data_IF_758600277056
#
_entry.id   IF_758600277056
#
_cell.length_a   1.000
_cell.length_b   1.000
_cell.length_c   1.000
_cell.angle_alpha   90.00
_cell.angle_beta   90.00
_cell.angle_gamma   90.00
#
_symmetry.space_group_name_H-M   'P 1'
#
loop_
_entity.id
_entity.type
_entity.pdbx_description
1 polymer ?
#
# COMPACT_ATOMS: atom_id res chain seq x y z
N UNK A 1 -16.97 4.40 19.91
CA UNK A 1 -18.05 3.14 20.52
C UNK A 1 -18.80 3.86 19.67
N UNK A 2 -19.74 2.56 18.58
CA UNK A 2 -20.85 2.83 17.76
C UNK A 2 -21.95 3.42 18.69
N UNK A 3 -22.87 4.65 18.26
CA UNK A 3 -23.79 5.34 18.93
C UNK A 3 -24.81 5.27 18.17
N UNK A 4 -24.72 4.89 16.73
CA UNK A 4 -26.01 4.72 16.03
C UNK A 4 -25.22 4.54 14.50
N UNK A 5 -26.13 3.69 14.39
CA UNK A 5 -26.16 2.89 12.86
C UNK A 5 -27.38 3.20 11.72
N UNK A 6 -27.22 4.36 10.84
CA UNK A 6 -27.80 4.63 9.75
C UNK A 6 -28.40 3.61 8.65
N UNK A 7 -27.41 2.89 8.65
CA UNK A 7 -27.71 1.76 7.38
C UNK A 7 -26.53 0.70 7.28
N UNK A 8 -26.68 -0.55 7.07
CA UNK A 8 -25.82 -1.46 6.62
C UNK A 8 -26.45 -2.12 5.26
N UNK A 9 -25.49 -1.70 4.03
CA UNK A 9 -25.50 -2.70 3.04
C UNK A 9 -24.94 -3.92 3.29
N UNK A 10 -25.89 -4.84 2.70
CA UNK A 10 -25.11 -6.30 2.67
C UNK A 10 -25.42 -7.16 1.63
N UNK A 11 -25.39 -6.18 0.50
CA UNK A 11 -25.61 -5.94 -0.86
C UNK A 11 -24.40 -6.29 -1.89
N UNK A 12 -24.78 -5.24 -2.80
CA UNK A 12 -23.93 -5.11 -3.92
C UNK A 12 -22.46 -4.06 -3.38
N UNK A 13 -22.59 -3.04 -2.44
CA UNK A 13 -22.04 -2.05 -2.11
C UNK A 13 -21.11 -2.76 -0.83
N UNK A 14 -21.70 -3.55 0.11
CA UNK A 14 -20.62 -4.38 1.53
C UNK A 14 -20.32 -3.27 2.30
N UNK A 15 -21.14 -1.89 2.49
CA UNK A 15 -20.35 -1.28 2.99
C UNK A 15 -21.63 -0.69 4.52
N UNK A 16 -21.38 0.17 5.58
CA UNK A 16 -22.44 0.95 6.40
C UNK A 16 -21.96 2.02 6.57
N UNK A 17 -23.05 3.22 7.02
CA UNK A 17 -22.96 4.44 7.60
C UNK A 17 -23.24 4.02 8.89
N UNK A 18 -22.38 4.81 9.71
CA UNK A 18 -23.06 5.07 11.36
C UNK A 18 -21.90 6.24 11.93
N UNK A 19 -22.14 6.14 13.28
CA UNK A 19 -21.59 7.52 13.91
C UNK A 19 -21.06 6.45 15.50
N UNK A 20 -19.91 7.05 15.25
CA UNK A 20 -19.06 6.58 16.73
C UNK A 20 -19.00 8.08 17.83
N UNK A 21 -19.02 7.83 18.67
CA UNK A 21 -18.17 8.73 19.67
C UNK A 21 -17.10 7.79 21.07
N UNK A 22 -16.77 9.28 21.82
CA UNK A 22 -15.63 8.69 23.13
C UNK A 22 -16.52 7.27 23.37
N UNK A 23 -17.88 7.87 24.03
CA UNK A 23 -18.62 7.39 24.73
C UNK A 23 -19.97 7.34 23.77
N UNK A 24 -20.74 6.04 24.80
CA UNK A 24 -21.90 5.51 24.39
C UNK A 24 -22.83 6.86 25.05
N UNK A 25 -23.60 6.80 24.09
CA UNK A 25 -24.76 8.49 24.46
C UNK A 25 -24.03 9.65 24.37
N UNK A 26 -23.48 9.97 24.06
CA UNK A 26 -22.43 11.63 23.47
C UNK A 26 -23.02 11.50 22.10
N UNK A 27 -23.40 13.39 22.75
CA UNK A 27 -23.89 14.15 21.85
C UNK A 27 -22.96 14.52 20.40
N UNK A 28 -21.30 14.63 21.11
CA UNK A 28 -20.36 14.93 19.69
C UNK A 28 -20.32 13.40 19.08
N UNK A 29 -20.91 13.62 18.00
CA UNK A 29 -20.51 12.10 17.81
C UNK A 29 -19.93 12.70 16.17
N UNK A 30 -18.63 11.84 15.15
CA UNK A 30 -18.35 11.70 14.48
C UNK A 30 -18.97 10.50 13.42
N UNK A 31 -19.12 11.07 12.06
CA UNK A 31 -19.81 10.08 11.17
C UNK A 31 -19.02 9.26 10.48
N UNK A 32 -19.20 8.03 10.06
CA UNK A 32 -18.51 6.94 9.47
C UNK A 32 -19.31 6.94 8.46
N UNK A 33 -19.23 7.50 6.82
CA UNK A 33 -19.65 7.34 6.08
C UNK A 33 -19.03 6.17 4.39
N UNK A 34 -20.23 5.03 4.45
CA UNK A 34 -19.87 3.90 3.73
C UNK A 34 -18.48 3.37 4.00
N UNK A 35 -18.10 3.01 4.99
CA UNK A 35 -17.38 2.16 5.66
C UNK A 35 -17.33 1.10 5.28
N UNK A 36 -16.29 -0.29 5.34
CA UNK A 36 -16.11 -1.67 5.39
C UNK A 36 -15.95 -1.94 6.65
N UNK A 37 -16.91 -3.16 6.77
CA UNK A 37 -16.30 -4.09 8.00
C UNK A 37 -15.10 -4.50 8.27
N UNK A 38 -14.75 -4.88 9.39
CA UNK A 38 -13.02 -5.46 10.03
C UNK A 38 -12.22 -5.87 8.54
N UNK A 39 -11.35 -5.04 8.47
CA UNK A 39 -9.87 -5.60 8.02
C UNK A 39 -10.59 -5.44 6.48
N UNK A 40 -11.37 -4.52 6.62
CA UNK A 40 -11.58 -4.02 4.45
C UNK A 40 -12.47 -4.72 4.13
N UNK A 41 -13.31 -5.73 5.04
CA UNK A 41 -14.03 -6.85 4.03
C UNK A 41 -15.66 -5.87 4.03
N UNK A 42 -16.28 -6.42 3.04
CA UNK A 42 -17.71 -6.24 2.76
C UNK A 42 -18.85 -6.99 3.81
N UNK A 43 -19.75 -6.02 4.48
CA UNK A 43 -20.63 -6.43 5.25
C UNK A 43 -21.41 -7.51 4.65
N UNK A 44 -21.14 -8.66 5.38
CA UNK A 44 -22.03 -9.33 4.67
C UNK A 44 -23.19 -10.24 5.33
N UNK A 45 -23.49 -9.12 7.14
CA UNK A 45 -24.84 -9.31 7.65
C UNK A 45 -24.52 -8.32 8.43
N UNK A 46 -26.39 -8.06 8.35
CA UNK A 46 -26.71 -6.68 9.15
C UNK A 46 -26.73 -6.50 10.67
N UNK A 47 -25.83 -7.81 10.90
CA UNK A 47 -25.63 -8.06 12.81
C UNK A 47 -24.07 -7.99 12.70
N UNK A 48 -23.37 -7.13 11.66
CA UNK A 48 -21.54 -7.65 11.64
C UNK A 48 -20.73 -6.49 12.69
N UNK A 49 -22.30 -5.66 13.23
CA UNK A 49 -21.71 -4.07 14.14
C UNK A 49 -23.18 -4.04 14.80
N UNK A 50 -22.91 -3.27 15.90
CA UNK A 50 -24.44 -3.02 16.77
C UNK A 50 -23.73 -1.76 17.72
N UNK A 51 -24.49 -1.07 18.12
CA UNK A 51 -24.61 0.31 18.67
C UNK A 51 -23.94 -0.43 20.04
N UNK A 52 -23.10 0.05 20.69
CA UNK A 52 -22.06 0.10 21.82
C UNK A 52 -20.85 -0.85 21.81
N UNK A 53 -20.46 -1.26 20.21
CA UNK A 53 -19.46 -1.52 19.68
C UNK A 53 -18.35 -0.81 20.07
N UNK A 54 -17.25 -1.26 20.61
CA UNK A 54 -15.92 -0.48 20.62
C UNK A 54 -15.34 -0.72 19.56
N UNK A 55 -14.81 0.63 18.45
CA UNK A 55 -14.25 0.62 17.26
C UNK A 55 -13.08 1.19 17.22
N UNK A 56 -11.76 0.64 16.16
CA UNK A 56 -11.30 2.05 15.66
C UNK A 56 -11.00 1.47 14.25
N UNK A 57 -10.95 3.04 13.66
CA UNK A 57 -11.46 3.32 12.15
C UNK A 57 -10.26 4.12 11.69
N UNK A 58 -10.07 3.41 10.40
CA UNK A 58 -9.12 3.88 9.81
C UNK A 58 -10.13 4.68 8.39
N UNK A 59 -9.52 5.94 8.42
CA UNK A 59 -9.88 6.50 7.20
C UNK A 59 -9.41 8.17 7.10
N UNK A 60 -9.72 8.79 6.27
CA UNK A 60 -9.85 10.08 5.65
C UNK A 60 -10.66 10.92 6.42
N UNK A 61 -10.33 12.13 7.02
CA UNK A 61 -11.56 13.05 7.81
C UNK A 61 -11.43 13.81 7.16
N UNK A 62 -13.14 14.02 6.72
CA UNK A 62 -13.51 15.21 5.85
C UNK A 62 -14.66 15.98 6.27
N UNK A 63 -15.01 17.26 5.93
CA UNK A 63 -15.87 18.13 6.14
C UNK A 63 -16.93 18.02 5.04
N UNK A 64 -18.53 17.47 5.33
CA UNK A 64 -19.37 17.28 4.24
C UNK A 64 -20.74 18.23 4.70
N UNK A 65 -20.60 19.55 4.49
CA UNK A 65 -21.51 20.89 4.29
C UNK A 65 -20.73 21.16 5.86
N UNK A 66 -21.84 20.97 6.81
CA UNK A 66 -21.38 21.08 8.55
C UNK A 66 -21.01 19.94 9.46
N UNK A 67 -21.40 18.32 9.04
CA UNK A 67 -21.11 17.57 9.53
C UNK A 67 -19.54 16.56 9.04
N UNK A 68 -19.17 16.65 10.28
CA UNK A 68 -17.94 15.82 10.13
C UNK A 68 -17.73 14.17 10.03
N UNK A 69 -17.15 13.91 9.18
CA UNK A 69 -16.67 12.41 8.54
C UNK A 69 -15.86 11.74 8.19
N UNK A 70 -15.70 10.57 8.67
CA UNK A 70 -14.58 9.65 7.51
C UNK A 70 -15.63 9.31 6.50
N UNK A 71 -14.69 9.93 4.86
CA UNK A 71 -15.24 9.60 4.07
C UNK A 71 -15.34 8.43 3.48
N UNK A 72 -16.24 7.88 2.30
CA UNK A 72 -16.02 6.40 1.84
C UNK A 72 -14.44 6.08 1.45
N UNK A 73 -14.59 4.71 1.69
CA UNK A 73 -13.08 4.10 1.47
C UNK A 73 -12.49 3.95 3.28
N UNK A 74 -13.47 4.10 4.30
CA UNK A 74 -12.59 4.29 5.61
C UNK A 74 -13.37 2.50 5.46
N UNK A 75 -12.64 1.79 6.56
CA UNK A 75 -13.13 0.57 7.31
C UNK A 75 -12.66 0.13 8.59
N UNK A 76 -13.26 -0.76 9.50
CA UNK A 76 -13.00 -0.86 11.06
C UNK A 76 -11.17 -1.88 11.07
N UNK A 77 -10.75 -1.23 11.61
CA UNK A 77 -9.49 -2.03 11.90
C UNK A 77 -9.58 -2.59 13.41
N UNK A 78 -10.30 -2.81 14.24
CA UNK A 78 -10.55 -3.24 15.56
C UNK A 78 -11.75 -3.09 16.04
N UNK A 79 -13.01 -4.48 15.92
CA UNK A 79 -13.93 -4.31 17.31
C UNK A 79 -13.98 -5.29 18.34
N UNK A 80 -14.16 -4.42 19.60
CA UNK A 80 -14.27 -4.96 20.51
C UNK A 80 -13.51 -5.96 20.80
N UNK A 81 -11.91 -5.47 20.44
CA UNK A 81 -10.94 -5.69 21.32
C UNK A 81 -10.33 -6.59 19.69
N UNK A 82 -11.18 -7.27 19.54
CA UNK A 82 -10.61 -7.99 17.66
C UNK A 82 -10.21 -7.45 16.80
N UNK A 83 -9.52 -8.21 16.18
CA UNK A 83 -8.70 -7.56 14.53
C UNK A 83 -8.83 -8.40 14.33
N UNK A 84 -9.08 -8.16 12.80
CA UNK A 84 -9.11 -9.34 11.84
C UNK A 84 -7.82 -9.92 11.92
N UNK A 85 -7.47 -11.35 11.65
CA UNK A 85 -6.45 -11.90 11.69
C UNK A 85 -5.73 -11.56 10.12
N UNK A 86 -6.40 -10.71 9.36
CA UNK A 86 -6.10 -10.34 8.12
C UNK A 86 -5.38 -9.22 8.47
N UNK A 87 -4.10 -8.68 8.22
CA UNK A 87 -3.16 -7.67 7.85
C UNK A 87 -3.90 -6.36 9.09
N UNK A 88 -3.34 -6.15 9.82
CA UNK A 88 -3.83 -4.68 10.94
C UNK A 88 -3.28 -3.84 9.37
N UNK A 89 -4.53 -2.72 8.91
CA UNK A 89 -3.53 -1.58 8.28
C UNK A 89 -2.83 -1.16 9.38
N UNK A 90 -1.37 -1.14 8.98
CA UNK A 90 -0.30 -0.38 9.41
C UNK A 90 -0.72 1.35 9.57
N UNK A 91 -0.66 1.55 11.03
CA UNK A 91 -0.05 2.79 11.32
C UNK A 91 0.99 2.64 10.35
N UNK A 92 0.71 4.32 9.28
CA UNK A 92 1.65 4.67 8.19
C UNK A 92 2.87 3.49 8.35
N UNK A 93 2.57 2.81 7.64
CA UNK A 93 3.26 1.02 7.58
C UNK A 93 4.92 1.24 8.45
N UNK A 94 4.94 0.61 9.32
CA UNK A 94 5.96 0.00 9.80
C UNK A 94 6.62 -0.37 9.08
N UNK A 95 7.80 0.13 7.83
CA UNK A 95 7.77 -0.29 6.82
C UNK A 95 8.32 -1.26 6.44
N UNK A 96 7.21 -2.50 5.52
CA UNK A 96 7.97 -3.68 5.93
C UNK A 96 9.31 -4.24 6.33
N UNK A 97 10.14 -5.02 7.68
CA UNK A 97 10.78 -5.25 7.99
C UNK A 97 12.26 -4.86 6.82
N UNK A 98 12.88 -3.58 6.61
CA UNK A 98 13.81 -3.74 5.48
C UNK A 98 13.24 -2.81 4.79
N UNK A 99 12.19 -2.29 4.29
CA UNK A 99 11.73 -1.55 3.74
C UNK A 99 11.53 0.39 3.82
N UNK A 100 12.35 1.38 3.41
CA UNK A 100 11.92 2.51 3.60
C UNK A 100 11.57 3.38 2.98
N UNK A 101 10.92 4.30 3.02
CA UNK A 101 10.73 5.19 2.19
C UNK A 101 10.96 6.69 2.41
N UNK A 102 11.75 7.61 1.77
CA UNK A 102 11.77 8.61 2.11
C UNK A 102 12.25 9.94 1.18
N UNK A 103 10.82 10.69 1.03
CA UNK A 103 10.99 11.87 -0.07
C UNK A 103 10.44 10.46 -2.06
N UNK A 104 11.25 10.89 -2.44
CA UNK A 104 11.07 9.35 -3.80
C UNK A 104 11.80 8.79 -3.85
N UNK A 105 12.79 8.28 -2.49
CA UNK A 105 13.95 7.36 -2.61
C UNK A 105 13.32 6.00 -1.36
N UNK A 106 12.97 5.06 -2.59
CA UNK A 106 12.72 3.56 -1.59
C UNK A 106 14.07 3.18 -1.42
N UNK A 107 14.65 2.32 -0.55
CA UNK A 107 15.22 1.66 0.27
C UNK A 107 14.87 0.31 0.79
N UNK A 108 15.26 -0.84 0.60
CA UNK A 108 15.46 -2.33 0.92
C UNK A 108 16.36 -2.83 1.16
N UNK A 109 16.27 -2.72 2.72
CA UNK A 109 17.53 -3.39 3.94
C UNK A 109 17.69 -4.98 3.98
N UNK A 110 18.20 -5.60 3.91
CA UNK A 110 18.51 -7.77 4.00
C UNK A 110 19.21 -7.16 5.43
N UNK A 111 18.50 -7.37 6.56
CA UNK A 111 19.07 -7.39 7.81
C UNK A 111 19.88 -9.16 8.24
N UNK A 112 19.17 -9.91 6.99
CA UNK A 112 20.11 -10.95 6.95
C UNK A 112 21.50 -11.10 6.28
N UNK A 113 21.97 -10.27 5.58
CA UNK A 113 22.99 -9.84 4.70
C UNK A 113 23.76 -8.92 5.07
N UNK A 114 25.07 -9.32 5.44
CA UNK A 114 26.01 -8.43 5.59
C UNK A 114 26.25 -7.51 4.42
N UNK A 115 26.36 -6.22 4.60
CA UNK A 115 27.10 -5.10 3.47
C UNK A 115 27.87 -5.48 2.96
N UNK A 116 28.04 -5.90 1.38
CA UNK A 116 29.36 -5.80 0.57
C UNK A 116 29.76 -4.85 0.06
N UNK A 117 31.03 -5.39 -0.53
CA UNK A 117 31.91 -3.88 -0.72
C UNK A 117 31.64 -3.90 -2.55
N UNK A 118 30.68 -4.74 -3.04
CA UNK A 118 30.30 -4.58 -4.25
C UNK A 118 28.94 -3.77 -4.51
N UNK A 119 28.88 -2.83 -5.47
CA UNK A 119 27.93 -1.76 -5.70
C UNK A 119 27.47 -1.53 -6.80
N UNK A 120 26.74 -2.41 -7.38
CA UNK A 120 26.06 -1.99 -8.97
C UNK A 120 24.53 -1.30 -9.26
N UNK A 121 24.53 -0.52 -10.35
CA UNK A 121 23.78 0.56 -10.62
C UNK A 121 23.34 0.29 -12.12
N UNK A 122 22.41 0.79 -12.08
CA UNK A 122 21.29 1.24 -13.71
C UNK A 122 20.79 2.49 -13.86
N UNK A 123 20.89 3.37 -15.19
CA UNK A 123 20.15 4.09 -15.27
C UNK A 123 19.31 3.97 -16.22
N UNK A 124 18.14 3.36 -15.72
CA UNK A 124 17.14 3.42 -16.91
C UNK A 124 17.04 4.26 -18.45
N UNK A 125 17.16 5.42 -17.67
CA UNK A 125 16.88 5.82 -19.10
C UNK A 125 18.57 5.91 -19.94
N UNK A 126 19.12 5.38 -19.87
CA UNK A 126 20.71 5.06 -20.46
C UNK A 126 20.76 4.01 -21.33
N UNK A 127 19.81 2.59 -21.25
CA UNK A 127 19.70 1.67 -21.45
C UNK A 127 18.63 1.36 -22.72
N UNK A 128 18.29 2.51 -23.60
CA UNK A 128 18.01 2.39 -25.01
C UNK A 128 16.43 2.20 -24.80
N UNK A 129 16.15 2.26 -23.96
CA UNK A 129 14.39 1.48 -24.02
C UNK A 129 13.32 2.67 -24.99
N UNK A 130 12.63 2.13 -25.37
CA UNK A 130 11.89 2.98 -26.44
C UNK A 130 10.61 3.35 -25.32
N UNK A 131 10.07 4.55 -26.11
CA UNK A 131 8.60 4.75 -25.50
C UNK A 131 7.58 3.99 -25.38
N UNK A 132 6.86 3.81 -24.41
CA UNK A 132 5.73 2.97 -24.13
C UNK A 132 5.89 1.58 -24.03
N UNK A 133 7.26 1.07 -24.15
CA UNK A 133 7.67 0.12 -24.41
C UNK A 133 7.67 -0.94 -22.98
N UNK A 134 6.81 -2.11 -23.07
CA UNK A 134 6.85 -3.17 -21.95
C UNK A 134 7.77 -3.52 -21.27
N UNK A 135 8.60 -3.02 -19.88
CA UNK A 135 9.71 -3.49 -19.54
C UNK A 135 9.60 -4.71 -19.05
N UNK A 136 9.76 -5.85 -19.32
CA UNK A 136 9.75 -7.59 -18.64
C UNK A 136 11.31 -7.38 -17.45
N UNK A 137 12.44 -7.12 -18.12
CA UNK A 137 13.76 -7.56 -17.78
C UNK A 137 15.11 -6.58 -18.23
N UNK A 138 15.55 -6.07 -17.07
CA UNK A 138 16.85 -5.17 -17.20
C UNK A 138 17.95 -6.24 -16.96
N UNK A 139 18.82 -6.14 -17.47
CA UNK A 139 19.92 -6.89 -16.90
C UNK A 139 21.46 -5.52 -16.99
N UNK A 140 22.28 -5.93 -15.27
CA UNK A 140 23.00 -4.55 -14.54
C UNK A 140 24.63 -5.37 -15.21
N UNK A 141 25.04 -4.77 -15.05
CA UNK A 141 26.96 -5.04 -15.36
C UNK A 141 27.20 -6.19 -14.91
N UNK A 142 26.94 -6.50 -13.63
CA UNK A 142 27.44 -7.49 -13.17
C UNK A 142 26.46 -8.72 -13.66
N UNK A 143 25.48 -8.92 -13.97
CA UNK A 143 24.80 -9.81 -14.53
C UNK A 143 23.24 -10.13 -14.00
N UNK A 144 23.40 -9.35 -12.41
CA UNK A 144 22.47 -9.23 -12.16
C UNK A 144 21.49 -9.18 -12.88
N UNK A 145 20.07 -9.47 -12.48
CA UNK A 145 18.86 -8.43 -13.35
C UNK A 145 18.00 -7.46 -12.76
N UNK A 146 17.02 -7.47 -12.95
CA UNK A 146 15.69 -7.14 -12.35
C UNK A 146 14.50 -6.97 -13.11
N UNK A 147 13.76 -7.79 -12.76
CA UNK A 147 12.51 -8.17 -13.24
C UNK A 147 11.03 -7.20 -13.04
N UNK A 148 10.03 -6.54 -13.80
CA UNK A 148 9.03 -6.19 -13.56
C UNK A 148 8.45 -6.76 -14.16
N UNK A 149 7.22 -7.09 -13.23
CA UNK A 149 6.04 -7.92 -13.49
C UNK A 149 4.95 -7.37 -13.38
N UNK A 150 3.61 -7.44 -13.95
CA UNK A 150 2.62 -6.97 -14.34
C UNK A 150 1.75 -7.59 -12.41
N UNK A 151 2.15 -8.61 -11.93
CA UNK A 151 1.44 -9.27 -10.73
C UNK A 151 0.04 -9.26 -10.93
N UNK A 152 -0.39 -10.00 -11.93
CA UNK A 152 -1.91 -10.63 -12.65
C UNK A 152 -2.73 -9.02 -12.88
N UNK A 153 -2.13 -7.89 -12.37
CA UNK A 153 -3.10 -6.37 -13.10
C UNK A 153 -2.98 -6.73 -14.81
N UNK A 154 -4.13 -5.76 -15.08
CA UNK A 154 -4.14 -5.14 -16.40
C UNK A 154 -3.21 -4.49 -16.86
N UNK A 155 -2.33 -3.46 -16.39
CA UNK A 155 -1.36 -2.57 -16.39
C UNK A 155 -0.11 -2.97 -16.09
N UNK A 156 0.87 -3.68 -16.92
CA UNK A 156 1.91 -3.70 -16.44
C UNK A 156 2.99 -2.74 -16.77
N UNK A 157 4.17 -3.00 -16.07
CA UNK A 157 5.15 -1.82 -16.06
C UNK A 157 5.64 -1.31 -17.75
N UNK A 158 5.48 0.31 -18.35
CA UNK A 158 6.27 0.73 -19.16
C UNK A 158 7.15 1.67 -18.95
N UNK A 159 8.02 1.64 -20.24
CA UNK A 159 8.99 2.82 -20.35
C UNK A 159 8.54 4.07 -20.78
N UNK A 160 8.83 5.41 -20.09
CA UNK A 160 8.31 6.56 -20.94
C UNK A 160 9.36 7.55 -21.09
N UNK A 161 9.78 7.95 -21.96
CA UNK A 161 11.13 8.79 -22.71
C UNK A 161 10.26 10.26 -21.78
N UNK A 162 9.25 10.55 -21.86
CA UNK A 162 8.90 11.96 -21.13
C UNK A 162 9.82 12.13 -19.75
N UNK A 163 9.15 11.38 -18.89
CA UNK A 163 9.43 10.83 -17.61
C UNK A 163 11.11 10.13 -17.10
N UNK A 164 11.40 9.57 -18.34
CA UNK A 164 12.65 9.03 -18.42
C UNK A 164 12.40 8.08 -17.01
N UNK A 165 11.81 7.28 -16.93
CA UNK A 165 11.48 6.25 -16.28
C UNK A 165 10.39 5.33 -16.29
N UNK A 166 10.83 4.22 -15.84
CA UNK A 166 9.81 2.75 -15.86
C UNK A 166 8.39 3.36 -15.06
N UNK A 167 7.27 3.01 -15.98
CA UNK A 167 5.96 3.18 -14.58
C UNK A 167 5.60 2.55 -14.27
N UNK A 168 5.92 1.70 -13.03
CA UNK A 168 5.55 0.65 -12.19
C UNK A 168 3.74 1.27 -11.66
N UNK A 169 3.01 0.45 -12.04
CA UNK A 169 1.54 0.75 -11.13
C UNK A 169 1.19 0.14 -10.23
N UNK A 170 0.04 0.40 -9.13
CA UNK A 170 -0.21 -0.24 -8.33
C UNK A 170 -0.65 -1.55 -8.29
N UNK A 171 0.07 -2.05 -7.27
CA UNK A 171 0.18 -4.09 -6.96
C UNK A 171 0.85 -4.21 -8.49
N UNK A 172 1.91 -4.07 -9.08
CA UNK A 172 2.80 -4.76 -9.66
C UNK A 172 4.10 -5.08 -8.45
N UNK A 173 5.07 -5.99 -9.49
CA UNK A 173 6.20 -6.58 -8.60
C UNK A 173 7.49 -5.97 -8.77
N UNK A 174 8.31 -6.05 -8.53
CA UNK A 174 9.90 -5.34 -8.98
C UNK A 174 10.88 -6.43 -8.03
N UNK A 175 11.24 -7.67 -9.03
CA UNK A 175 12.65 -8.51 -8.45
C UNK A 175 13.75 -8.23 -8.93
N UNK A 176 14.49 -8.19 -7.75
CA UNK A 176 15.66 -7.72 -8.15
C UNK A 176 16.67 -9.15 -7.62
N UNK A 177 17.24 -9.94 -8.80
CA UNK A 177 17.92 -11.27 -9.09
C UNK A 177 19.70 -10.74 -8.46
N UNK A 178 20.20 -11.11 -7.65
CA UNK A 178 21.38 -10.81 -7.36
C UNK A 178 22.26 -12.16 -7.64
N UNK A 179 23.40 -11.41 -8.14
CA UNK A 179 24.44 -12.86 -8.18
C UNK A 179 25.33 -13.02 -6.90
N UNK A 180 24.85 -12.35 -6.11
CA UNK A 180 25.66 -12.45 -4.71
C UNK A 180 23.88 -12.38 -3.77
N UNK A 181 23.61 -12.81 -2.53
CA UNK A 181 23.28 -12.52 -1.27
C UNK A 181 22.99 -10.37 -1.36
N UNK A 182 21.61 -10.03 -1.82
CA UNK A 182 21.56 -8.66 -1.59
C UNK A 182 21.44 -8.27 -0.28
N UNK A 183 22.67 -7.10 0.20
CA UNK A 183 22.12 -6.37 1.09
C UNK A 183 20.97 -5.19 1.66
N UNK A 184 21.21 -4.54 0.32
CA UNK A 184 20.78 -3.06 -0.18
C UNK A 184 20.28 -2.93 -1.36
N UNK A 185 19.24 -2.31 -1.62
CA UNK A 185 18.53 -2.26 -2.61
C UNK A 185 18.44 -0.58 -2.56
N UNK A 186 18.64 0.65 -3.35
CA UNK A 186 18.36 1.60 -3.57
C UNK A 186 17.58 2.06 -5.04
N UNK A 187 16.36 2.41 -4.79
CA UNK A 187 15.43 2.81 -6.09
C UNK A 187 14.99 4.16 -6.03
N UNK A 188 15.49 5.33 -6.97
CA UNK A 188 15.12 6.34 -7.25
C UNK A 188 13.50 6.29 -7.89
N UNK A 189 12.78 6.94 -7.45
CA UNK A 189 11.92 6.93 -8.35
C UNK A 189 11.56 9.04 -8.67
N UNK A 190 10.61 9.17 -9.29
CA UNK A 190 9.87 10.58 -9.60
C UNK A 190 8.79 10.94 -8.97
N UNK A 191 8.40 12.26 -9.29
CA UNK A 191 7.34 13.01 -8.94
C UNK A 191 6.79 13.09 -10.09
N UNK A 192 5.21 12.94 -9.97
CA UNK A 192 4.01 13.51 -11.08
C UNK A 192 3.30 14.48 -9.98
N UNK A 193 2.96 15.32 -10.78
CA UNK A 193 1.61 16.52 -10.12
C UNK A 193 1.82 16.54 -8.69
N UNK A 194 3.40 16.60 -8.32
CA UNK A 194 4.03 16.98 -6.38
C UNK A 194 3.76 15.61 -6.04
N UNK A 195 3.14 14.83 -6.36
CA UNK A 195 2.94 13.58 -5.58
C UNK A 195 4.35 12.23 -5.58
N UNK A 196 4.80 12.13 -4.41
CA UNK A 196 5.97 10.64 -4.77
C UNK A 196 5.12 9.70 -4.83
N UNK A 197 5.50 8.97 -5.98
CA UNK A 197 4.69 7.70 -6.37
C UNK A 197 5.88 6.49 -5.72
N UNK A 198 6.11 6.02 -4.99
CA UNK A 198 7.36 5.37 -4.49
C UNK A 198 6.61 3.84 -4.14
N UNK A 199 5.41 3.85 -4.04
CA UNK A 199 4.71 2.57 -3.68
C UNK A 199 3.29 3.11 -2.76
N UNK A 200 2.49 1.81 -3.00
CA UNK A 200 1.08 1.65 -2.27
C UNK A 200 1.16 1.64 -0.53
N UNK A 201 0.30 1.73 -0.14
CA UNK A 201 0.16 1.06 1.81
C UNK A 201 0.42 -0.38 1.55
N UNK A 202 0.38 -0.80 0.89
CA UNK A 202 0.91 -2.25 1.16
C UNK A 202 1.94 -2.37 0.63
N UNK A 203 2.84 -1.80 0.05
CA UNK A 203 4.14 -2.42 -0.40
C UNK A 203 5.04 -2.65 0.82
N UNK A 204 5.50 -4.11 0.17
CA UNK A 204 6.22 -5.17 0.78
C UNK A 204 7.66 -5.61 0.50
N UNK A 205 8.85 -5.97 1.18
CA UNK A 205 9.66 -6.59 0.59
C UNK A 205 10.50 -7.24 1.32
N UNK A 206 10.72 -8.50 0.15
CA UNK A 206 10.99 -9.62 1.20
C UNK A 206 12.54 -9.87 0.42
N UNK A 207 13.16 -10.79 1.21
CA UNK A 207 14.53 -11.56 0.89
C UNK A 207 14.75 -12.76 0.93
N UNK A 208 15.34 -13.70 -0.40
CA UNK A 208 15.30 -14.67 -0.72
C UNK A 208 16.02 -15.27 -1.27
N UNK A 209 16.96 -15.96 -0.60
CA UNK A 209 18.33 -16.26 -1.29
C UNK A 209 19.34 -15.28 -1.53
N UNK A 210 19.27 -15.15 -3.11
CA UNK A 210 19.55 -14.01 -3.95
C UNK A 210 19.25 -12.91 -4.24
N UNK A 211 18.20 -12.96 -3.66
CA UNK A 211 16.94 -12.11 -4.45
C UNK A 211 16.38 -11.03 -3.29
N UNK A 212 15.63 -10.00 -3.90
CA UNK A 212 14.95 -9.16 -3.18
C UNK A 212 14.03 -8.52 -4.48
N UNK A 213 12.88 -8.94 -3.65
CA UNK A 213 11.27 -8.76 -3.71
C UNK A 213 10.28 -7.68 -3.89
N UNK A 214 9.92 -6.50 -4.26
CA UNK A 214 9.43 -5.54 -4.12
C UNK A 214 8.21 -5.25 -4.62
N UNK A 215 7.11 -5.86 -4.00
CA UNK A 215 5.76 -6.28 -4.24
C UNK A 215 4.70 -4.98 -4.18
N UNK A 216 3.49 -4.23 -4.80
CA UNK A 216 2.10 -3.50 -4.31
C UNK A 216 3.14 -2.48 -4.52
N UNK A 217 4.40 -2.11 -5.39
CA UNK A 217 4.63 -0.78 -6.47
C UNK A 217 3.71 -0.29 -6.88
N UNK A 218 3.80 1.20 -6.47
CA UNK A 218 2.71 2.25 -6.76
C UNK A 218 3.12 2.69 -8.41
#
# INVERSE_FOLDING_TARGET
VINQIDNIDTGSYGNATYSIADKKGNSVQLKIYRGYALGNQHFTSSDAIKVGDEVVIYGELTLFGTTQEVKQGNYIVSQNGQTSGASTPSTPATPSQGLNISGTTVTLTNSNATAGTTTTSVDLNAIGLVDEANVTTVTLSDGATITFDANGQSNGPKFYTKTKGIRVYANNKITINGKAKIAKVVILCDTFKDTNYVGNTTATVTFSGNDAVYTNVF
#
